data_IF_318344986121
#
_entry.id   IF_318344986121
#
_cell.length_a   1.000
_cell.length_b   1.000
_cell.length_c   1.000
_cell.angle_alpha   90.00
_cell.angle_beta   90.00
_cell.angle_gamma   90.00
#
_symmetry.space_group_name_H-M   'P 1'
#
loop_
_entity.id
_entity.type
_entity.pdbx_description
1 polymer ?
#
# COMPACT_ATOMS: atom_id res chain seq x y z
N UNK A 1 -11.84 1.18 -11.06
CA UNK A 1 -12.68 2.19 -9.53
C UNK A 1 -12.16 0.89 -8.28
N UNK A 2 -11.17 1.86 -7.43
CA UNK A 2 -10.92 1.24 -6.34
C UNK A 2 -12.12 0.59 -5.66
N UNK A 3 -13.03 0.83 -5.69
CA UNK A 3 -14.23 0.19 -4.97
C UNK A 3 -14.59 -0.71 -4.90
N UNK A 4 -13.87 -1.30 -6.44
CA UNK A 4 -14.56 -2.72 -6.69
C UNK A 4 -13.28 -3.30 -6.56
N UNK A 5 -12.04 -3.27 -6.46
CA UNK A 5 -10.68 -4.09 -6.86
C UNK A 5 -10.08 -4.09 -5.36
N UNK A 6 -10.85 -2.87 -4.79
CA UNK A 6 -9.82 -3.09 -3.42
C UNK A 6 -10.19 -4.19 -2.57
N UNK A 7 -9.04 -5.28 -2.79
CA UNK A 7 -9.57 -6.47 -1.88
C UNK A 7 -9.16 -5.99 0.03
N UNK A 8 -9.79 -6.02 0.16
CA UNK A 8 -9.99 -5.32 2.13
C UNK A 8 -9.50 -6.73 2.61
N UNK A 9 -9.32 -7.50 2.71
CA UNK A 9 -9.58 -8.76 3.90
C UNK A 9 -7.86 -9.29 3.20
N UNK A 10 -7.08 -9.02 2.19
CA UNK A 10 -6.02 -9.43 1.71
C UNK A 10 -5.05 -8.28 2.17
N UNK A 11 -5.21 -6.60 1.87
CA UNK A 11 -4.97 -5.81 2.63
C UNK A 11 -4.50 -5.48 3.71
N UNK A 12 -5.58 -5.89 4.58
CA UNK A 12 -5.75 -6.05 5.71
C UNK A 12 -4.48 -6.82 6.93
N UNK A 13 -4.52 -8.30 6.05
CA UNK A 13 -3.52 -9.23 6.64
C UNK A 13 -2.31 -8.85 6.70
N UNK A 14 -1.49 -8.22 5.54
CA UNK A 14 -0.36 -7.78 4.66
C UNK A 14 -0.07 -6.69 6.06
N UNK A 15 -0.99 -5.88 6.06
CA UNK A 15 -0.54 -4.31 7.23
C UNK A 15 -0.95 -4.66 8.88
N UNK A 16 -1.25 -5.26 8.80
CA UNK A 16 -1.49 -6.03 10.19
C UNK A 16 0.47 -6.88 10.51
N UNK A 17 0.74 -7.73 9.43
CA UNK A 17 1.58 -7.99 9.47
C UNK A 17 3.04 -6.47 9.45
N UNK A 18 2.94 -6.09 8.34
CA UNK A 18 3.63 -4.77 8.39
C UNK A 18 3.82 -3.94 10.23
N UNK A 19 2.65 -3.47 10.42
CA UNK A 19 2.45 -3.00 11.20
C UNK A 19 2.87 -3.64 12.79
N UNK A 20 2.67 -5.16 12.93
CA UNK A 20 3.31 -5.78 14.09
C UNK A 20 5.23 -5.93 14.18
N UNK A 21 6.08 -5.68 12.99
CA UNK A 21 7.07 -5.55 12.47
C UNK A 21 7.70 -4.08 13.25
N UNK A 22 6.54 -2.95 12.75
CA UNK A 22 7.16 -2.02 13.37
C UNK A 22 7.33 -1.55 14.64
N UNK A 23 6.03 -2.56 15.35
CA UNK A 23 5.93 -2.67 16.77
C UNK A 23 7.69 -3.18 17.25
N UNK A 24 8.37 -3.67 16.70
CA UNK A 24 9.31 -4.75 17.18
C UNK A 24 10.81 -3.59 16.80
N UNK A 25 11.33 -2.39 15.60
CA UNK A 25 11.86 -1.89 15.05
C UNK A 25 11.52 -0.52 15.72
N UNK A 26 11.27 0.07 16.79
CA UNK A 26 11.05 1.09 17.33
C UNK A 26 12.02 2.20 17.45
N UNK A 27 13.12 2.40 17.44
CA UNK A 27 13.79 3.65 17.20
C UNK A 27 13.78 4.26 15.81
N UNK A 28 13.64 4.27 15.33
CA UNK A 28 14.07 5.14 13.93
C UNK A 28 12.82 5.08 13.08
N UNK A 29 11.79 4.42 13.13
CA UNK A 29 10.59 4.51 13.04
C UNK A 29 9.94 5.32 13.50
N UNK A 30 9.69 5.72 14.62
CA UNK A 30 9.13 6.91 15.56
C UNK A 30 9.33 7.86 15.29
N UNK A 31 10.58 8.89 14.64
CA UNK A 31 10.94 9.57 14.61
C UNK A 31 10.49 10.71 13.18
N UNK A 32 9.95 9.93 11.92
CA UNK A 32 9.88 10.18 11.04
C UNK A 32 7.71 10.42 10.82
N UNK A 33 7.52 11.61 9.78
CA UNK A 33 6.01 12.11 10.03
C UNK A 33 5.12 11.19 9.80
N UNK A 34 3.54 11.86 10.03
CA UNK A 34 2.38 11.16 9.99
C UNK A 34 2.62 10.36 8.61
N UNK A 35 2.76 10.20 7.25
CA UNK A 35 2.94 9.83 6.13
C UNK A 35 3.68 8.01 6.43
N UNK A 36 4.91 8.69 6.99
CA UNK A 36 5.42 7.47 7.20
C UNK A 36 4.72 6.16 8.81
N UNK A 37 3.93 6.32 9.19
CA UNK A 37 3.45 5.45 10.30
C UNK A 37 2.28 4.69 9.81
N UNK A 38 1.66 5.14 8.60
CA UNK A 38 0.82 3.97 7.64
C UNK A 38 1.82 2.89 6.73
N UNK A 39 1.20 1.93 7.02
CA UNK A 39 1.49 0.28 6.14
C UNK A 39 1.63 0.95 4.84
N UNK A 40 3.10 0.74 4.26
CA UNK A 40 3.61 1.13 3.00
C UNK A 40 2.40 0.04 2.09
N UNK A 41 2.03 -1.20 2.44
CA UNK A 41 0.90 -2.26 2.04
C UNK A 41 -0.23 -1.04 1.26
N UNK A 42 -0.53 -0.31 2.68
CA UNK A 42 -2.29 0.19 1.91
C UNK A 42 -1.82 1.47 0.86
N UNK A 43 -0.67 1.99 0.96
CA UNK A 43 -0.57 2.98 -0.22
C UNK A 43 -0.52 1.93 -1.89
N UNK A 44 0.42 1.33 -1.31
CA UNK A 44 0.73 0.45 -2.55
C UNK A 44 -0.94 -0.46 -3.09
N UNK A 45 -1.63 -0.32 -1.98
CA UNK A 45 -2.82 -1.64 -2.53
C UNK A 45 -3.82 -0.59 -2.78
N UNK A 46 -4.06 1.04 -2.81
CA UNK A 46 -5.02 2.17 -3.08
C UNK A 46 -4.23 2.09 -4.42
N UNK A 47 -3.07 2.39 -4.67
CA UNK A 47 -2.61 2.84 -6.28
C UNK A 47 -2.60 1.34 -7.18
N UNK A 48 -2.15 0.27 -6.70
CA UNK A 48 -2.84 -0.49 -7.76
C UNK A 48 -4.07 -0.98 -8.47
N UNK A 49 -4.76 -0.92 -7.05
CA UNK A 49 -6.28 -0.92 -6.50
C UNK A 49 -6.89 0.18 -7.81
N UNK A 50 -6.42 1.17 -8.28
CA UNK A 50 -6.99 2.31 -9.18
C UNK A 50 -6.55 1.72 -10.32
N UNK A 51 -5.19 1.74 -10.77
CA UNK A 51 -4.01 1.73 -11.77
C UNK A 51 -4.25 0.40 -12.10
N UNK A 52 -4.34 -0.20 -11.44
CA UNK A 52 -3.74 -1.97 -12.07
C UNK A 52 -5.00 -2.43 -12.48
N UNK A 53 -4.54 -3.04 -13.83
CA UNK A 53 -5.85 -3.71 -14.57
C UNK A 53 -6.01 -5.24 -13.89
N UNK A 54 -4.58 -5.51 -13.49
CA UNK A 54 -4.91 -7.51 -13.24
C UNK A 54 -5.30 -7.30 -11.43
N UNK A 55 -6.39 -8.52 -10.69
CA UNK A 55 -6.35 -8.80 -9.35
C UNK A 55 -5.09 -8.24 -8.16
N UNK A 56 -5.90 -7.44 -7.15
CA UNK A 56 -4.97 -7.07 -6.83
C UNK A 56 -3.76 -8.07 -5.74
N UNK A 57 -4.40 -8.77 -5.46
CA UNK A 57 -3.18 -9.89 -4.78
C UNK A 57 -2.26 -10.41 -6.03
N UNK A 58 -2.49 -10.40 -6.92
CA UNK A 58 -1.41 -10.87 -7.96
C UNK A 58 -0.83 -9.80 -8.50
N UNK A 59 -1.31 -8.71 -8.76
CA UNK A 59 0.00 -7.37 -8.98
C UNK A 59 0.43 -6.67 -8.11
N UNK A 60 0.10 -7.10 -6.85
CA UNK A 60 0.80 -6.55 -5.42
C UNK A 60 2.54 -7.16 -5.62
N UNK A 61 2.41 -8.19 -5.68
CA UNK A 61 3.76 -8.87 -5.77
C UNK A 61 4.79 -8.53 -7.15
N UNK A 62 4.23 -7.90 -8.35
CA UNK A 62 4.71 -7.88 -9.32
C UNK A 62 5.27 -6.22 -9.41
N UNK A 63 6.18 -6.51 -10.49
CA UNK A 63 6.76 -4.88 -10.76
C UNK A 63 5.20 -4.15 -11.65
N UNK A 64 4.69 -3.25 -11.16
CA UNK A 64 4.08 -2.25 -12.06
C UNK A 64 4.95 -1.29 -12.86
N UNK A 65 4.37 -0.88 -14.26
CA UNK A 65 4.52 0.20 -14.84
C UNK A 65 3.21 1.05 -15.03
N UNK A 66 2.94 2.21 -14.00
CA UNK A 66 2.41 3.38 -14.26
C UNK A 66 2.79 4.41 -14.99
N UNK A 67 3.54 3.67 -16.00
CA UNK A 67 3.89 5.10 -16.97
C UNK A 67 2.53 6.35 -17.23
N UNK A 68 2.67 7.73 -17.22
CA UNK A 68 2.09 8.50 -17.31
C UNK A 68 1.00 8.79 -16.46
N UNK A 69 0.59 7.93 -15.43
CA UNK A 69 -0.01 8.17 -14.02
C UNK A 69 0.08 9.46 -13.19
N UNK A 70 -0.14 10.32 -13.46
CA UNK A 70 -0.18 11.88 -12.05
C UNK A 70 -0.91 11.61 -10.87
N UNK A 71 -0.16 11.74 -10.16
CA UNK A 71 -0.65 11.02 -8.40
C UNK A 71 -0.70 12.64 -7.76
N UNK A 72 -1.44 12.97 -7.02
CA UNK A 72 -1.10 14.53 -6.38
C UNK A 72 -0.32 15.54 -6.87
N UNK A 73 -0.79 15.51 -8.31
CA UNK A 73 -0.72 17.03 -9.04
C UNK A 73 -1.23 18.04 -8.51
N UNK A 74 -0.94 19.19 -7.95
CA UNK A 74 -1.54 20.27 -7.27
C UNK A 74 -2.15 21.16 -8.00
#
# INVERSE_FOLDING_TARGET
MIERHFDIPFVANLALREKQIQQNYRPIIAVHKWFARRPGTLFRALLLSEFASPPLNTSFYKANKLHGVRLADP
#
